data_IF_923764176519
#
_entry.id   IF_923764176519
#
_cell.length_a   1.000
_cell.length_b   1.000
_cell.length_c   1.000
_cell.angle_alpha   90.00
_cell.angle_beta   90.00
_cell.angle_gamma   90.00
#
_symmetry.space_group_name_H-M   'P 1'
#
loop_
_entity.id
_entity.type
_entity.pdbx_description
1 polymer ?
#
# COMPACT_ATOMS: atom_id res chain seq x y z
N UNK A 1 -3.16 -12.85 0.24
CA UNK A 1 -2.47 -12.22 1.11
C UNK A 1 -2.05 -11.17 0.46
N UNK A 2 -2.70 -9.78 0.36
CA UNK A 2 -2.20 -8.57 0.60
C UNK A 2 -1.90 -8.22 1.41
N UNK A 3 -1.44 -6.49 1.86
CA UNK A 3 -1.23 -5.95 2.92
C UNK A 3 -2.01 -4.47 2.77
N UNK A 4 -2.57 -3.87 3.25
CA UNK A 4 -3.04 -2.71 2.99
C UNK A 4 -2.20 -1.51 3.57
N UNK A 5 -1.71 -0.77 2.93
CA UNK A 5 -1.24 0.50 2.91
C UNK A 5 -1.84 1.84 2.64
N UNK A 6 -1.74 2.74 3.55
CA UNK A 6 -1.86 4.33 2.79
C UNK A 6 -0.97 4.98 1.91
N UNK A 7 -1.56 5.51 1.00
CA UNK A 7 -0.05 6.93 0.18
C UNK A 7 -0.39 7.52 0.96
N UNK A 8 1.14 7.93 1.06
CA UNK A 8 1.76 9.33 1.95
C UNK A 8 1.62 10.07 0.68
N UNK A 9 2.64 10.13 -0.34
CA UNK A 9 3.00 10.81 -1.88
C UNK A 9 1.43 10.31 -3.02
N UNK A 10 1.17 11.27 -3.72
CA UNK A 10 0.45 11.16 -5.07
C UNK A 10 0.92 10.48 -6.01
N UNK A 11 0.83 9.76 -6.77
CA UNK A 11 1.74 8.95 -7.99
C UNK A 11 1.28 8.24 -8.58
N UNK A 12 2.15 7.50 -9.86
CA UNK A 12 2.00 6.22 -10.45
C UNK A 12 2.62 4.91 -9.73
N UNK A 13 2.00 4.02 -9.24
CA UNK A 13 2.37 2.71 -8.97
C UNK A 13 2.60 1.93 -9.55
N UNK A 14 3.23 0.15 -9.24
CA UNK A 14 3.65 -0.26 -10.16
C UNK A 14 3.44 -1.66 -9.15
N UNK A 15 2.73 -2.14 -8.96
CA UNK A 15 2.54 -3.86 -8.22
C UNK A 15 2.89 -4.72 -9.20
N UNK A 16 3.94 -5.11 -9.77
CA UNK A 16 4.34 -6.18 -10.75
C UNK A 16 3.78 -7.33 -10.13
N UNK A 17 3.34 -7.43 -9.18
CA UNK A 17 2.75 -8.55 -8.69
C UNK A 17 1.11 -9.27 -9.00
N UNK A 18 0.42 -8.27 -9.03
CA UNK A 18 -0.89 -7.99 -8.57
C UNK A 18 -1.41 -7.21 -9.95
N UNK A 19 -1.08 -5.79 -10.14
CA UNK A 19 -1.68 -4.69 -10.70
C UNK A 19 -0.71 -4.07 -11.84
N UNK A 20 -0.50 -4.28 -13.25
CA UNK A 20 0.72 -3.70 -14.41
C UNK A 20 1.08 -2.05 -13.86
N UNK A 21 -0.39 -1.32 -13.36
CA UNK A 21 0.52 0.31 -13.04
C UNK A 21 -0.98 1.15 -12.65
N UNK A 22 -1.03 1.55 -11.37
CA UNK A 22 -2.21 2.58 -10.48
C UNK A 22 -1.92 3.88 -10.40
N UNK A 23 -2.75 4.84 -10.46
CA UNK A 23 -2.72 5.85 -9.29
C UNK A 23 -3.14 5.66 -8.17
N UNK A 24 -2.52 6.10 -7.28
CA UNK A 24 -2.49 5.96 -6.37
C UNK A 24 -2.67 7.53 -5.79
N UNK A 25 -3.26 8.13 -4.54
CA UNK A 25 -3.77 9.61 -4.21
C UNK A 25 -3.17 9.54 -2.86
N UNK A 26 -2.66 10.40 -2.79
CA UNK A 26 -1.99 10.86 -0.88
C UNK A 26 -3.54 10.74 -0.13
N UNK A 27 -2.94 9.54 0.48
CA UNK A 27 -4.80 9.34 1.84
C UNK A 27 -5.34 8.33 1.66
N UNK A 28 -4.99 7.88 0.28
CA UNK A 28 -6.11 6.28 -0.01
C UNK A 28 -4.91 5.61 0.13
N UNK A 29 -6.63 4.16 0.22
CA UNK A 29 -5.64 3.00 0.88
C UNK A 29 -6.14 1.87 -0.22
N UNK A 30 -4.94 1.18 -0.43
CA UNK A 30 -4.88 0.61 -1.01
C UNK A 30 -4.31 -1.40 -0.57
N UNK A 31 -4.79 -2.34 -1.02
CA UNK A 31 -4.38 -3.74 -0.75
C UNK A 31 -3.41 -3.80 -1.87
N UNK A 32 -1.92 -4.53 -1.92
CA UNK A 32 -0.66 -4.31 -2.17
C UNK A 32 -0.08 -5.85 -1.54
N UNK A 33 0.70 -5.69 -2.63
CA UNK A 33 1.92 -7.72 -2.53
C UNK A 33 2.51 -7.25 -1.03
N UNK A 34 2.90 -8.04 -0.09
CA UNK A 34 3.77 -7.67 1.22
C UNK A 34 5.12 -6.95 0.72
N UNK A 35 5.62 -7.55 -0.27
CA UNK A 35 7.01 -6.78 -0.93
C UNK A 35 7.38 -5.57 -1.42
N UNK A 36 5.99 -5.38 -2.35
CA UNK A 36 5.69 -3.91 -2.70
C UNK A 36 5.72 -2.85 -1.92
N UNK A 37 4.71 -3.28 -0.85
CA UNK A 37 4.50 -2.29 0.65
C UNK A 37 5.13 -1.83 1.08
N UNK A 38 6.51 -2.86 1.75
CA UNK A 38 7.57 -2.73 2.45
C UNK A 38 8.52 -1.78 1.13
N UNK A 39 8.57 -2.12 0.09
CA UNK A 39 9.53 -1.00 -0.55
C UNK A 39 8.62 -0.08 -0.22
N UNK A 40 7.26 0.17 -0.43
CA UNK A 40 6.93 1.83 -1.09
C UNK A 40 6.91 2.61 1.00
N UNK A 41 6.84 1.61 1.53
CA UNK A 41 7.15 2.25 3.23
C UNK A 41 9.09 2.41 3.22
N UNK A 42 9.40 1.67 2.59
CA UNK A 42 10.91 1.95 2.42
C UNK A 42 11.80 3.22 2.00
N UNK A 43 10.71 3.36 0.95
CA UNK A 43 10.76 4.61 -0.01
C UNK A 43 10.25 5.93 0.39
N UNK A 44 9.26 5.64 1.96
CA UNK A 44 8.73 6.71 2.56
C UNK A 44 7.60 7.37 1.66
N UNK A 45 6.80 6.27 0.68
CA UNK A 45 5.92 6.69 -0.34
C UNK A 45 4.52 6.11 0.48
N UNK A 46 4.74 5.48 0.91
CA UNK A 46 3.22 4.63 1.95
C UNK A 46 3.34 4.44 2.94
N UNK A 47 2.51 4.28 4.16
CA UNK A 47 2.86 3.49 5.30
C UNK A 47 1.76 2.64 5.39
N UNK A 48 2.16 1.23 6.42
CA UNK A 48 1.18 0.19 6.99
C UNK A 48 -0.79 1.00 7.11
N UNK A 49 -1.47 0.59 6.68
CA UNK A 49 -2.80 1.40 7.23
C UNK A 49 -2.84 0.10 8.23
N UNK A 50 -3.01 0.93 9.65
CA UNK A 50 -3.49 0.33 10.72
C UNK A 50 -4.96 0.86 10.86
N UNK A 51 -6.25 -0.53 10.72
CA UNK A 51 -7.21 0.00 11.41
C UNK A 51 -7.05 0.51 12.71
N UNK A 52 -8.74 1.34 13.45
CA UNK A 52 -9.43 1.55 14.53
C UNK A 52 -8.91 0.92 16.21
N UNK A 53 -8.44 -0.61 15.88
CA UNK A 53 -8.33 -1.87 16.42
C UNK A 53 -6.46 -1.72 16.81
N UNK A 54 -5.68 -0.77 15.46
CA UNK A 54 -4.55 -1.09 16.07
C UNK A 54 -3.71 -2.40 15.10
N UNK A 55 -4.97 -3.13 14.18
CA UNK A 55 -4.22 -3.67 13.43
C UNK A 55 -3.94 -3.44 12.30
N UNK A 56 -3.31 -4.31 11.54
CA UNK A 56 -2.74 -3.89 10.27
C UNK A 56 -3.58 -4.80 9.43
N UNK A 57 -4.60 -3.98 8.50
CA UNK A 57 -5.42 -4.85 7.49
C UNK A 57 -4.75 -5.36 6.71
N UNK A 58 -5.10 -6.57 6.24
CA UNK A 58 -4.56 -7.92 5.34
C UNK A 58 -5.69 -8.26 4.56
N UNK A 59 -6.02 -7.97 3.65
CA UNK A 59 -7.06 -9.08 2.67
C UNK A 59 -6.57 -9.85 2.33
N UNK A 60 -7.22 -11.47 3.10
CA UNK A 60 -6.91 -12.86 2.28
C UNK A 60 -6.78 -13.03 1.21
#
# INVERSE_FOLDING_TARGET
MKVIVEFIVTGQYKDRVWESSFHGEKGSVRALSPSYAARLINESKAKLYINEEGKPEIEK
#
